data_IF_474362541400
#
_entry.id   IF_474362541400
#
_cell.length_a   1.000
_cell.length_b   1.000
_cell.length_c   1.000
_cell.angle_alpha   90.00
_cell.angle_beta   90.00
_cell.angle_gamma   90.00
#
_symmetry.space_group_name_H-M   'P 1'
#
loop_
_entity.id
_entity.type
_entity.pdbx_description
1 polymer ?
#
# COMPACT_ATOMS: atom_id res chain seq x y z
N UNK A 1 -38.57 3.19 -0.87
CA UNK A 1 -37.50 1.96 -0.71
C UNK A 1 -36.48 2.74 0.56
N UNK A 2 -36.70 2.25 2.24
CA UNK A 2 -35.70 2.74 2.98
C UNK A 2 -35.52 1.52 3.56
N UNK A 3 -34.64 0.51 3.10
CA UNK A 3 -34.04 -0.75 3.47
C UNK A 3 -32.87 -0.80 3.20
N UNK A 4 -32.20 -1.28 3.66
CA UNK A 4 -30.15 -1.34 3.96
C UNK A 4 -29.50 0.06 4.01
N UNK A 5 -29.24 0.35 5.20
CA UNK A 5 -28.16 0.88 5.73
C UNK A 5 -28.19 1.56 7.34
N UNK A 6 -27.79 0.91 8.23
CA UNK A 6 -27.79 1.91 9.20
C UNK A 6 -27.11 2.53 9.41
N UNK A 7 -26.73 4.02 9.11
CA UNK A 7 -26.00 5.51 8.66
C UNK A 7 -25.26 4.76 7.75
N UNK A 8 -24.76 6.06 7.05
CA UNK A 8 -23.35 6.10 6.18
C UNK A 8 -22.45 5.40 6.42
N UNK A 9 -22.23 5.57 8.06
CA UNK A 9 -20.77 4.72 8.77
C UNK A 9 -21.04 3.44 8.40
N UNK A 10 -21.79 2.89 8.51
CA UNK A 10 -21.38 0.95 8.56
C UNK A 10 -20.76 0.76 7.17
N UNK A 11 -21.79 1.90 6.38
CA UNK A 11 -21.55 1.63 4.55
C UNK A 11 -19.63 1.58 4.06
N UNK A 12 -19.33 3.10 5.22
CA UNK A 12 -18.02 3.19 4.74
C UNK A 12 -17.55 2.62 5.29
N UNK A 13 -17.23 1.80 6.59
CA UNK A 13 -16.47 0.89 7.13
C UNK A 13 -16.52 -0.60 6.64
N UNK A 14 -17.90 -1.21 5.96
CA UNK A 14 -17.83 -2.26 4.98
C UNK A 14 -17.36 -1.83 3.61
N UNK A 15 -17.42 -1.15 3.35
CA UNK A 15 -17.35 -0.63 1.19
C UNK A 15 -15.57 -0.93 2.23
N UNK A 16 -14.83 -0.01 2.94
CA UNK A 16 -13.44 -0.11 3.16
C UNK A 16 -13.08 -1.74 3.18
N UNK A 17 -13.79 -2.42 4.26
CA UNK A 17 -13.31 -3.81 4.49
C UNK A 17 -13.49 -4.78 3.01
N UNK A 18 -14.47 -4.43 2.40
CA UNK A 18 -14.53 -5.55 1.28
C UNK A 18 -13.66 -5.21 0.22
N UNK A 19 -13.10 -3.82 0.02
CA UNK A 19 -12.25 -3.04 -0.82
C UNK A 19 -10.79 -3.93 -0.75
N UNK A 20 -10.69 -3.85 0.70
CA UNK A 20 -9.10 -3.99 1.07
C UNK A 20 -9.06 -5.81 1.48
N UNK A 21 -10.17 -6.73 1.31
CA UNK A 21 -9.40 -7.89 1.42
C UNK A 21 -9.57 -8.27 0.18
N UNK A 22 -10.71 -7.66 -0.68
CA UNK A 22 -10.31 -8.03 -2.87
C UNK A 22 -8.94 -7.75 -3.00
N UNK A 23 -8.41 -6.43 -2.37
CA UNK A 23 -6.78 -6.28 -2.79
C UNK A 23 -5.57 -6.70 -2.48
N UNK A 24 -5.99 -7.06 -1.31
CA UNK A 24 -4.86 -8.38 -1.00
C UNK A 24 -4.67 -9.49 -1.07
N UNK A 25 -6.30 -9.84 -2.26
CA UNK A 25 -6.40 -11.13 -2.51
C UNK A 25 -5.93 -11.66 -3.57
N UNK A 26 -5.88 -10.39 -4.77
CA UNK A 26 -5.39 -9.90 -5.69
C UNK A 26 -3.69 -9.96 -5.95
N UNK A 27 -3.43 -9.21 -4.56
CA UNK A 27 -1.71 -8.81 -4.21
C UNK A 27 -1.52 -10.59 -4.27
N UNK A 28 -1.62 -11.22 -3.33
CA UNK A 28 -1.50 -12.79 -3.11
C UNK A 28 -1.20 -13.09 -4.29
N UNK A 29 -2.30 -13.75 -4.94
CA UNK A 29 -2.38 -14.37 -6.10
C UNK A 29 -0.87 -13.81 -7.26
N UNK A 30 -0.99 -12.57 -7.40
CA UNK A 30 -0.29 -12.18 -8.51
C UNK A 30 1.57 -12.02 -7.85
N UNK A 31 1.32 -11.83 -6.73
CA UNK A 31 3.16 -11.92 -6.36
C UNK A 31 3.41 -13.28 -6.30
N UNK A 32 2.89 -14.16 -5.64
CA UNK A 32 2.98 -16.14 -5.76
C UNK A 32 3.70 -16.43 -6.81
N UNK A 33 3.67 -15.56 -8.36
CA UNK A 33 3.88 -15.78 -9.52
C UNK A 33 5.70 -15.46 -9.52
N UNK A 34 6.00 -14.44 -8.81
CA UNK A 34 6.99 -14.05 -8.87
C UNK A 34 8.33 -14.08 -8.16
N UNK A 35 9.14 -15.01 -8.43
CA UNK A 35 10.37 -15.30 -7.80
C UNK A 35 11.31 -14.45 -7.17
N UNK A 36 11.85 -13.59 -8.41
CA UNK A 36 12.39 -12.56 -7.85
C UNK A 36 12.23 -11.24 -7.27
N UNK A 37 12.90 -11.08 -5.84
CA UNK A 37 12.13 -10.22 -4.86
C UNK A 37 12.00 -8.98 -5.33
N UNK A 38 13.17 -8.19 -5.85
CA UNK A 38 13.25 -7.13 -6.28
C UNK A 38 11.72 -6.58 -7.50
N UNK A 39 11.68 -8.12 -8.48
CA UNK A 39 10.63 -8.00 -9.37
C UNK A 39 9.00 -7.73 -8.73
N UNK A 40 8.97 -8.50 -7.62
CA UNK A 40 8.12 -9.00 -6.69
C UNK A 40 7.47 -7.44 -6.19
N UNK A 41 8.80 -6.83 -5.43
CA UNK A 41 7.99 -5.23 -4.87
C UNK A 41 8.10 -4.15 -5.83
N UNK A 42 8.28 -4.30 -7.35
CA UNK A 42 7.92 -3.25 -8.14
C UNK A 42 6.45 -3.95 -8.40
N UNK A 43 6.41 -5.24 -8.70
CA UNK A 43 5.01 -5.62 -9.00
C UNK A 43 3.59 -5.19 -7.41
N UNK A 44 4.33 -5.04 -6.64
CA UNK A 44 3.36 -4.79 -5.44
C UNK A 44 3.27 -3.82 -5.92
N UNK A 45 3.81 -2.45 -6.39
CA UNK A 45 4.01 -0.94 -6.35
C UNK A 45 2.69 -0.54 -7.26
N UNK A 46 3.30 -1.28 -8.22
CA UNK A 46 2.22 -0.82 -9.54
C UNK A 46 0.61 -1.38 -9.15
N UNK A 47 1.19 -2.48 -8.49
CA UNK A 47 -0.55 -3.02 -8.39
C UNK A 47 -1.16 -1.72 -6.87
N UNK A 48 -0.27 -0.82 -6.55
CA UNK A 48 -0.78 -0.34 -5.55
C UNK A 48 -1.10 1.31 -6.31
N UNK A 49 -0.35 1.55 -8.11
CA UNK A 49 -0.83 2.82 -8.17
C UNK A 49 -1.94 3.39 -8.48
N UNK A 50 -2.53 4.41 -8.11
CA UNK A 50 -3.87 5.23 -8.05
C UNK A 50 -4.59 5.29 -9.94
N UNK A 51 -4.43 4.48 -10.86
CA UNK A 51 -4.79 4.68 -11.93
C UNK A 51 -6.09 4.65 -12.29
N UNK A 52 -6.53 5.70 -12.93
CA UNK A 52 -8.20 6.13 -13.47
C UNK A 52 -8.96 4.46 -12.98
N UNK A 53 -10.18 4.55 -12.17
CA UNK A 53 -10.52 2.80 -12.11
C UNK A 53 -10.48 2.72 -10.46
N UNK A 54 -10.29 1.23 -10.48
CA UNK A 54 -11.12 0.74 -8.89
C UNK A 54 -9.53 1.20 -7.92
N UNK A 55 -8.27 1.36 -8.14
CA UNK A 55 -7.65 1.29 -7.31
C UNK A 55 -7.09 2.88 -7.09
N UNK A 56 -8.34 3.85 -7.95
CA UNK A 56 -8.37 5.27 -7.65
C UNK A 56 -9.55 5.30 -6.78
N UNK A 57 -10.50 4.65 -6.64
CA UNK A 57 -11.79 4.49 -5.94
C UNK A 57 -10.99 3.94 -4.54
N UNK A 58 -10.26 3.09 -4.66
CA UNK A 58 -9.86 2.37 -3.22
C UNK A 58 -9.42 4.02 -2.25
N UNK A 59 -8.51 4.01 -2.81
CA UNK A 59 -7.31 5.79 -2.05
C UNK A 59 -8.31 6.59 -1.90
N UNK A 60 -9.48 6.77 -2.42
CA UNK A 60 -10.51 7.72 -2.18
C UNK A 60 -11.28 7.50 -1.27
N UNK A 61 -12.00 5.81 -0.99
CA UNK A 61 -12.13 6.03 0.30
C UNK A 61 -11.09 5.30 1.68
N UNK A 62 -9.80 4.73 1.64
CA UNK A 62 -9.13 5.21 2.45
C UNK A 62 -8.66 6.80 2.82
N UNK A 63 -8.56 7.94 2.01
CA UNK A 63 -8.37 8.73 2.51
C UNK A 63 -9.66 9.30 3.35
N UNK A 64 -10.95 9.13 3.15
CA UNK A 64 -12.02 8.96 3.82
C UNK A 64 -12.21 8.71 5.27
N UNK A 65 -11.41 7.38 4.38
CA UNK A 65 -11.59 6.42 6.35
C UNK A 65 -10.68 6.41 7.29
N UNK A 66 -9.18 7.39 6.63
CA UNK A 66 -8.52 8.06 7.51
C UNK A 66 -8.79 9.29 8.73
N UNK A 67 -9.37 10.31 7.81
CA UNK A 67 -9.91 11.39 8.54
C UNK A 67 -11.14 10.76 9.91
N UNK A 68 -11.75 9.58 9.33
CA UNK A 68 -12.95 9.24 10.56
C UNK A 68 -12.35 8.13 11.32
N UNK A 69 -11.53 7.65 11.00
CA UNK A 69 -10.03 6.84 12.14
C UNK A 69 -9.50 7.84 13.26
N UNK A 70 -9.47 9.19 12.84
CA UNK A 70 -8.95 10.33 13.77
C UNK A 70 -9.64 10.81 14.74
N UNK A 71 -11.22 10.17 14.24
CA UNK A 71 -12.30 11.06 15.52
C UNK A 71 -13.02 9.83 16.18
N UNK A 72 -12.98 8.43 15.32
CA UNK A 72 -13.70 7.66 15.55
C UNK A 72 -12.40 6.34 16.00
N UNK A 73 -12.39 6.10 17.32
CA UNK A 73 -11.41 4.89 17.72
C UNK A 73 -11.85 3.68 17.39
N UNK A 74 -13.20 3.39 16.95
CA UNK A 74 -13.29 2.08 17.25
C UNK A 74 -12.93 1.51 15.53
N UNK A 75 -12.76 2.53 15.03
CA UNK A 75 -12.60 2.43 13.52
C UNK A 75 -10.29 1.75 13.10
N UNK A 76 -9.81 2.38 14.31
CA UNK A 76 -8.73 2.14 14.52
C UNK A 76 -8.36 0.25 14.38
N UNK A 77 -8.87 -1.02 15.03
CA UNK A 77 -8.82 -1.93 14.82
C UNK A 77 -8.82 -2.53 13.19
N UNK A 78 -9.63 -1.97 12.59
CA UNK A 78 -9.65 -2.26 11.05
C UNK A 78 -8.77 -1.49 10.02
N UNK A 79 -8.17 -0.34 10.96
CA UNK A 79 -7.30 0.03 10.22
C UNK A 79 -5.63 -0.60 9.79
N UNK A 80 -5.35 -0.71 11.41
CA UNK A 80 -4.47 -1.51 12.07
C UNK A 80 -3.95 -2.75 11.80
N UNK A 81 -5.53 -3.85 11.07
CA UNK A 81 -5.21 -4.91 10.74
C UNK A 81 -4.54 -4.72 9.28
N UNK A 82 -4.72 -3.95 8.75
CA UNK A 82 -4.70 -3.62 6.88
C UNK A 82 -2.84 -3.23 7.26
N UNK A 83 -2.80 -2.29 7.48
CA UNK A 83 -1.25 -1.88 7.70
C UNK A 83 -0.31 -2.87 7.93
N UNK A 84 -0.95 -4.08 9.30
CA UNK A 84 0.11 -4.61 9.66
C UNK A 84 0.10 -6.16 8.43
N UNK A 85 -0.79 -6.33 7.79
CA UNK A 85 -0.64 -7.37 6.31
C UNK A 85 0.17 -6.70 5.12
N UNK A 86 -0.02 -5.27 5.01
CA UNK A 86 0.71 -4.46 4.13
C UNK A 86 2.41 -4.48 4.63
N UNK A 87 2.45 -4.37 5.66
CA UNK A 87 3.85 -4.23 6.37
C UNK A 87 4.33 -5.41 6.53
N UNK A 88 3.83 -6.74 6.87
CA UNK A 88 4.11 -8.38 6.74
C UNK A 88 4.65 -8.55 4.96
N UNK A 89 3.77 -8.41 4.08
CA UNK A 89 4.16 -8.59 2.84
C UNK A 89 5.20 -7.86 2.37
N UNK A 90 5.48 -6.43 2.46
CA UNK A 90 6.57 -5.71 2.60
C UNK A 90 7.94 -6.50 2.95
N UNK A 91 7.66 -6.33 3.91
CA UNK A 91 9.26 -7.35 5.54
C UNK A 91 9.01 -8.26 4.84
N UNK A 92 7.81 -8.93 4.20
CA UNK A 92 8.07 -10.91 3.39
C UNK A 92 9.19 -10.51 1.98
N UNK A 93 8.81 -9.80 1.06
CA UNK A 93 9.73 -9.58 0.19
C UNK A 93 11.24 -8.97 0.22
N UNK A 94 11.02 -7.91 1.67
CA UNK A 94 12.23 -7.55 1.86
C UNK A 94 13.45 -8.32 2.10
N UNK A 95 12.92 -9.64 2.83
CA UNK A 95 13.59 -10.73 3.81
C UNK A 95 14.28 -11.86 3.05
N UNK A 96 13.16 -11.87 2.01
CA UNK A 96 13.31 -12.59 0.53
C UNK A 96 14.25 -12.72 -0.16
N UNK A 97 14.53 -11.06 -0.51
CA UNK A 97 15.35 -10.39 -1.39
C UNK A 97 16.69 -10.17 -0.86
N UNK A 98 17.27 -10.63 0.58
CA UNK A 98 18.33 -10.47 1.89
C UNK A 98 18.67 -12.04 1.56
N UNK A 99 17.54 -12.97 1.21
CA UNK A 99 17.85 -14.37 1.23
C UNK A 99 18.89 -14.74 -0.26
N UNK A 100 18.09 -13.69 -1.27
CA UNK A 100 18.18 -14.06 -2.57
C UNK A 100 19.66 -13.38 -2.59
N UNK A 101 20.16 -12.24 -1.72
CA UNK A 101 21.40 -11.53 -2.24
C UNK A 101 21.35 -10.44 -3.16
N UNK A 102 19.90 -10.17 -3.62
CA UNK A 102 19.58 -9.28 -4.60
C UNK A 102 19.20 -7.65 -3.64
N UNK A 103 19.01 -7.82 -2.29
CA UNK A 103 18.73 -6.30 -1.88
C UNK A 103 19.92 -6.78 -0.65
N UNK A 104 20.23 -5.48 -0.35
CA UNK A 104 21.52 -5.43 0.73
C UNK A 104 21.40 -6.11 2.41
N UNK A 105 21.75 -6.81 2.93
CA UNK A 105 21.92 -7.69 4.03
C UNK A 105 21.95 -6.95 5.49
N UNK A 106 22.58 -5.34 5.47
CA UNK A 106 22.68 -4.62 6.63
C UNK A 106 21.75 -3.80 6.69
N UNK A 107 20.14 -3.83 6.16
CA UNK A 107 18.92 -2.65 6.16
C UNK A 107 18.10 -4.05 7.23
N UNK A 108 17.13 -3.19 7.94
CA UNK A 108 16.27 -3.78 8.94
C UNK A 108 14.80 -4.27 7.93
N UNK A 109 14.44 -5.23 7.34
CA UNK A 109 13.11 -5.38 6.86
C UNK A 109 11.99 -4.81 7.09
N UNK A 110 11.98 -4.43 8.91
CA UNK A 110 10.55 -3.87 9.51
C UNK A 110 10.90 -2.39 9.25
N UNK A 111 11.79 -1.90 9.72
CA UNK A 111 12.36 -0.21 9.11
C UNK A 111 12.02 0.00 8.07
N UNK A 112 12.45 -0.58 6.76
CA UNK A 112 11.96 -0.73 5.50
C UNK A 112 10.72 -0.18 5.17
N UNK A 113 10.17 -1.42 5.67
CA UNK A 113 8.31 -1.71 5.47
C UNK A 113 7.50 -0.20 6.21
N UNK A 114 7.89 0.26 7.45
CA UNK A 114 7.17 1.56 7.81
C UNK A 114 7.80 2.60 7.02
N UNK A 115 9.01 2.81 6.63
CA UNK A 115 8.96 3.99 5.32
C UNK A 115 8.92 4.06 4.17
N UNK A 116 8.71 2.71 3.81
CA UNK A 116 8.19 2.30 2.48
C UNK A 116 6.36 3.00 2.56
N UNK A 117 5.69 1.98 3.65
CA UNK A 117 4.43 2.54 3.50
C UNK A 117 3.96 3.98 3.76
N UNK A 118 4.66 4.97 4.61
CA UNK A 118 4.46 6.22 4.75
C UNK A 118 4.90 6.93 3.59
N UNK A 119 5.86 6.57 3.17
CA UNK A 119 6.11 7.19 1.46
C UNK A 119 4.90 6.91 0.52
N UNK A 120 4.39 5.71 0.29
CA UNK A 120 3.31 5.33 -0.84
C UNK A 120 2.21 5.71 -0.38
N UNK A 121 2.10 5.94 0.87
CA UNK A 121 0.43 6.74 1.23
C UNK A 121 0.70 8.35 1.41
N UNK A 122 1.94 9.08 1.39
CA UNK A 122 2.56 9.89 1.25
C UNK A 122 2.32 10.60 -0.06
N UNK A 123 2.87 10.03 -1.23
CA UNK A 123 3.05 10.29 -2.68
C UNK A 123 1.37 9.95 -3.42
N UNK A 124 1.01 8.91 -3.20
CA UNK A 124 -0.48 8.51 -3.53
C UNK A 124 -1.41 9.69 -2.88
N UNK A 125 -1.06 10.40 -1.74
CA UNK A 125 -2.50 11.49 -1.79
C UNK A 125 -1.83 12.70 -2.37
N UNK A 126 -0.46 12.87 -2.77
CA UNK A 126 -0.60 14.48 -3.18
C UNK A 126 -0.93 13.79 -5.57
N UNK A 127 -0.82 12.17 -5.29
CA UNK A 127 -1.31 12.15 -6.81
C UNK A 127 -2.74 12.38 -6.69
N UNK A 128 -4.09 11.63 -5.85
CA UNK A 128 -4.99 11.56 -5.90
C UNK A 128 -5.76 12.92 -5.26
N UNK A 129 -5.23 13.81 -4.57
CA UNK A 129 -5.76 15.46 -5.00
C UNK A 129 -5.31 16.50 -5.34
N UNK A 130 -4.72 16.20 -6.89
CA UNK A 130 -3.70 16.53 -7.70
C UNK A 130 -2.88 17.68 -7.66
N UNK A 131 -1.66 17.36 -6.86
CA UNK A 131 -0.52 18.16 -6.35
C UNK A 131 0.45 18.46 -7.88
N UNK A 132 0.47 19.80 -8.24
CA UNK A 132 1.47 19.79 -8.82
C UNK A 132 2.49 19.03 -9.44
N UNK A 133 2.62 18.63 -10.66
CA UNK A 133 3.73 17.47 -11.12
C UNK A 133 4.07 15.78 -10.42
N UNK A 134 2.97 15.60 -9.28
CA UNK A 134 2.45 14.60 -9.19
C UNK A 134 1.71 13.72 -9.82
N UNK A 135 1.92 12.88 -10.77
CA UNK A 135 1.28 12.18 -11.52
C UNK A 135 1.42 10.74 -11.12
N UNK A 136 0.60 9.77 -11.96
CA UNK A 136 0.87 8.44 -11.35
C UNK A 136 2.12 7.50 -11.66
N UNK A 137 2.94 8.12 -12.88
CA UNK A 137 4.19 7.89 -13.86
C UNK A 137 5.12 8.40 -12.50
N UNK A 138 4.93 9.58 -11.81
CA UNK A 138 6.05 10.31 -10.70
C UNK A 138 6.14 9.99 -10.14
N UNK A 139 4.89 8.85 -9.11
CA UNK A 139 4.80 8.19 -8.13
C UNK A 139 5.68 6.66 -8.23
N UNK A 140 5.65 6.31 -9.15
CA UNK A 140 6.11 4.66 -9.73
C UNK A 140 7.18 5.09 -9.43
N UNK A 141 8.01 6.29 -9.94
CA UNK A 141 9.59 6.33 -10.40
C UNK A 141 10.56 6.99 -9.06
N UNK A 142 9.30 7.55 -8.49
CA UNK A 142 9.98 8.15 -6.85
C UNK A 142 9.82 6.93 -5.85
N UNK A 143 9.05 5.96 -6.16
CA UNK A 143 9.22 4.13 -5.50
C UNK A 143 9.95 3.60 -5.66
N UNK A 144 10.56 3.26 -7.16
CA UNK A 144 11.25 2.73 -7.79
C UNK A 144 12.73 2.96 -7.47
N UNK A 145 12.82 4.73 -7.45
CA UNK A 145 14.37 5.23 -7.14
C UNK A 145 14.54 4.92 -5.10
N UNK A 146 13.11 5.01 -4.71
CA UNK A 146 13.44 4.54 -3.09
C UNK A 146 14.28 3.24 -3.18
N UNK A 147 13.81 2.00 -3.70
CA UNK A 147 14.32 0.65 -3.85
C UNK A 147 15.78 0.74 -4.40
N UNK A 148 16.36 1.46 -5.03
CA UNK A 148 17.52 1.69 -5.64
C UNK A 148 18.40 2.36 -4.75
N UNK A 149 17.83 3.38 -4.01
CA UNK A 149 18.99 4.10 -3.28
C UNK A 149 18.60 3.24 -1.61
N UNK A 150 17.73 2.79 -1.35
CA UNK A 150 17.81 2.12 0.32
C UNK A 150 17.80 0.57 0.49
N UNK A 151 17.44 -0.53 -1.04
CA UNK A 151 17.72 -2.00 -1.17
C UNK A 151 18.76 -2.04 -1.90
N UNK A 152 19.24 -1.76 -2.65
CA UNK A 152 20.12 -2.00 -3.90
C UNK A 152 21.62 -1.13 -3.82
N UNK A 153 21.51 0.12 -3.59
CA UNK A 153 22.93 0.58 -3.04
C UNK A 153 23.39 -0.03 -2.07
N UNK A 154 25.34 -0.28 -2.75
CA UNK A 154 25.90 -1.01 -1.49
C UNK A 154 26.80 0.37 -1.25
N UNK A 155 27.03 0.23 0.44
CA UNK A 155 27.66 1.90 0.80
C UNK A 155 29.34 1.93 -0.31
#
# INVERSE_FOLDING_TARGET
>A
MHYYFPGKQEVLTAALQHAVDRSFDRQSVELVKIDNAHQRLLKLFDMQLPRPGPVRDEWSIWMQFWAEATIRPELRPVHNTYYARWHETVSRIVKRGQRQGVFRSDIDPETVAKRLTALTDGVAIQVVTGAPDMTVSAMKEFLVQFVQDELLRRP
#
